data_IF_310750602291
#
_entry.id   IF_310750602291
#
_cell.length_a   1.000
_cell.length_b   1.000
_cell.length_c   1.000
_cell.angle_alpha   90.00
_cell.angle_beta   90.00
_cell.angle_gamma   90.00
#
_symmetry.space_group_name_H-M   'P 1'
#
loop_
_entity.id
_entity.type
_entity.pdbx_description
1 polymer ?
#
# COMPACT_ATOMS: atom_id res chain seq x y z
N UNK A 1 -15.06 -28.35 -76.23
CA UNK A 1 -14.89 -28.39 -74.41
C UNK A 1 -14.38 -27.29 -74.63
N UNK A 2 -15.56 -26.50 -73.75
CA UNK A 2 -15.17 -24.95 -73.51
C UNK A 2 -14.87 -25.03 -72.21
N UNK A 3 -13.52 -24.60 -71.95
CA UNK A 3 -13.17 -24.04 -70.66
C UNK A 3 -13.21 -22.93 -70.00
N UNK A 4 -14.02 -22.84 -68.67
CA UNK A 4 -14.82 -21.85 -68.28
C UNK A 4 -13.56 -21.10 -67.36
N UNK A 5 -13.08 -20.22 -67.39
CA UNK A 5 -11.75 -19.66 -66.51
C UNK A 5 -12.90 -18.52 -65.40
N UNK A 6 -13.06 -19.65 -63.82
CA UNK A 6 -13.22 -18.41 -62.92
C UNK A 6 -12.48 -17.72 -62.67
N UNK A 7 -12.89 -16.31 -62.57
CA UNK A 7 -11.69 -15.39 -61.92
C UNK A 7 -12.48 -15.58 -60.39
N UNK A 8 -11.62 -15.64 -59.47
CA UNK A 8 -11.72 -15.54 -57.89
C UNK A 8 -11.30 -14.43 -57.81
N UNK A 9 -12.80 -13.21 -57.62
CA UNK A 9 -12.01 -12.12 -56.99
C UNK A 9 -12.16 -12.10 -55.63
N UNK A 10 -10.59 -12.04 -55.15
CA UNK A 10 -10.68 -12.10 -53.48
C UNK A 10 -11.25 -10.54 -53.12
N UNK A 11 -12.21 -10.08 -52.37
CA UNK A 11 -12.39 -8.89 -52.05
C UNK A 11 -11.60 -8.95 -50.35
N UNK A 12 -10.76 -8.11 -50.70
CA UNK A 12 -9.79 -8.03 -49.49
C UNK A 12 -11.15 -6.84 -48.63
N UNK A 13 -11.75 -7.22 -48.21
CA UNK A 13 -12.26 -6.12 -46.76
C UNK A 13 -11.10 -5.89 -45.52
N UNK A 14 -10.54 -4.71 -45.90
CA UNK A 14 -9.77 -4.12 -45.49
C UNK A 14 -10.64 -3.14 -43.99
N UNK A 15 -10.91 -3.97 -43.00
CA UNK A 15 -11.19 -3.47 -41.56
C UNK A 15 -10.45 -2.76 -41.69
N UNK A 16 -10.86 -1.30 -41.48
CA UNK A 16 -10.22 0.06 -40.78
C UNK A 16 -10.03 -0.44 -39.26
N UNK A 17 -9.33 -0.74 -38.43
CA UNK A 17 -9.24 -1.33 -37.19
C UNK A 17 -8.77 0.52 -36.61
N UNK A 18 -9.91 0.71 -36.20
CA UNK A 18 -9.73 2.06 -35.47
C UNK A 18 -8.89 2.22 -34.21
N UNK A 19 -7.77 2.82 -34.09
CA UNK A 19 -7.39 2.68 -32.75
C UNK A 19 -8.56 3.11 -31.92
N UNK A 20 -8.09 2.24 -30.30
CA UNK A 20 -9.64 2.69 -29.64
C UNK A 20 -8.90 3.69 -28.68
N UNK A 21 -9.75 4.44 -28.23
CA UNK A 21 -9.04 6.23 -27.48
C UNK A 21 -9.48 5.72 -26.22
N UNK A 22 -8.98 6.41 -25.08
CA UNK A 22 -8.89 6.77 -24.18
C UNK A 22 -10.39 7.31 -23.37
N UNK A 23 -11.08 6.78 -22.73
CA UNK A 23 -12.85 7.28 -22.51
C UNK A 23 -12.93 7.93 -20.89
N UNK A 24 -12.18 7.72 -20.22
CA UNK A 24 -11.59 8.54 -18.88
C UNK A 24 -12.27 7.32 -17.68
N UNK A 25 -12.13 7.58 -16.38
CA UNK A 25 -12.54 6.80 -15.52
C UNK A 25 -13.95 7.26 -14.79
N UNK A 26 -14.28 8.11 -15.23
CA UNK A 26 -15.75 8.70 -15.01
C UNK A 26 -16.70 8.16 -16.06
N UNK A 27 -16.12 7.84 -16.94
CA UNK A 27 -17.10 6.37 -18.14
C UNK A 27 -17.23 5.46 -17.18
N UNK A 28 -16.26 4.70 -16.74
CA UNK A 28 -16.26 3.79 -16.19
C UNK A 28 -17.00 3.94 -14.85
N UNK A 29 -16.95 4.61 -14.53
CA UNK A 29 -18.20 4.86 -12.95
C UNK A 29 -19.58 4.68 -13.52
N UNK A 30 -19.90 5.35 -14.61
CA UNK A 30 -20.97 5.04 -14.50
C UNK A 30 -21.90 3.88 -14.66
N UNK A 31 -21.28 2.65 -15.19
CA UNK A 31 -21.30 1.38 -15.33
C UNK A 31 -20.65 0.44 -13.86
N UNK A 32 -19.61 1.07 -13.70
CA UNK A 32 -19.16 0.22 -12.50
C UNK A 32 -19.00 0.58 -11.22
N UNK A 33 -20.02 1.71 -10.42
CA UNK A 33 -19.98 2.44 -9.06
C UNK A 33 -21.07 0.84 -8.36
N UNK A 34 -22.04 0.66 -8.56
CA UNK A 34 -23.02 0.33 -7.99
C UNK A 34 -22.71 -1.76 -8.15
N UNK A 35 -21.68 -2.28 -8.08
CA UNK A 35 -22.02 -3.12 -8.04
C UNK A 35 -22.14 -3.87 -6.75
N UNK A 36 -23.60 -4.51 -6.14
CA UNK A 36 -24.01 -4.73 -4.74
C UNK A 36 -22.84 -5.67 -4.07
N UNK A 37 -22.23 -6.09 -4.35
CA UNK A 37 -20.94 -7.45 -3.51
C UNK A 37 -19.77 -6.37 -4.04
N UNK A 38 -19.15 -5.73 -4.73
CA UNK A 38 -18.09 -5.24 -4.80
C UNK A 38 -17.21 -3.72 -5.24
N UNK A 39 -18.41 -2.67 -5.90
CA UNK A 39 -18.42 -1.14 -6.14
C UNK A 39 -16.68 -1.06 -6.72
N UNK A 40 -16.53 -2.04 -7.51
CA UNK A 40 -15.38 -1.65 -8.17
C UNK A 40 -14.31 -0.38 -8.44
N UNK A 41 -15.50 0.92 -8.85
CA UNK A 41 -15.16 1.66 -9.27
C UNK A 41 -14.96 3.17 -7.66
N UNK A 42 -15.86 2.63 -6.70
CA UNK A 42 -15.61 3.37 -5.69
C UNK A 42 -14.49 2.57 -4.35
N UNK A 43 -14.42 1.68 -4.43
CA UNK A 43 -12.85 1.09 -3.67
C UNK A 43 -11.95 1.53 -4.25
N UNK A 44 -11.37 1.36 -5.65
CA UNK A 44 -10.53 1.68 -6.29
C UNK A 44 -9.99 3.41 -6.09
N UNK A 45 -11.29 4.13 -6.38
CA UNK A 45 -11.15 5.49 -6.10
C UNK A 45 -10.50 5.96 -4.53
N UNK A 46 -10.90 4.49 -3.79
CA UNK A 46 -10.48 4.92 -2.38
C UNK A 46 -8.97 4.39 -2.42
N UNK A 47 -8.38 4.03 -3.10
CA UNK A 47 -7.20 3.73 -3.51
C UNK A 47 -5.91 4.70 -3.54
N UNK A 48 -4.58 4.66 -3.60
CA UNK A 48 -3.57 5.52 -3.64
C UNK A 48 -3.32 5.81 -5.00
N UNK A 49 -3.78 4.64 -6.21
CA UNK A 49 -3.38 4.57 -7.70
C UNK A 49 -3.98 5.99 -8.57
N UNK A 50 -5.54 6.32 -8.09
CA UNK A 50 -6.27 7.39 -8.98
C UNK A 50 -5.27 8.71 -8.54
N UNK A 51 -4.80 8.79 -7.51
CA UNK A 51 -4.14 10.22 -6.73
C UNK A 51 -2.71 10.37 -7.34
N UNK A 52 -1.74 9.30 -7.67
CA UNK A 52 -0.17 8.99 -8.15
C UNK A 52 0.34 10.46 -8.51
N UNK A 53 -1.19 11.26 -9.15
CA UNK A 53 -0.58 12.24 -10.13
C UNK A 53 -2.61 12.92 -10.08
N UNK A 54 -2.57 13.82 -9.24
CA UNK A 54 -3.33 15.32 -9.61
C UNK A 54 -3.51 16.04 -9.56
N UNK A 55 -4.10 16.88 -10.87
CA UNK A 55 -3.97 17.83 -11.35
C UNK A 55 -5.05 19.03 -10.57
N UNK A 56 -4.33 20.02 -10.15
CA UNK A 56 -4.83 21.11 -9.81
C UNK A 56 -5.42 22.43 -10.65
N UNK A 57 -4.01 22.43 -11.79
CA UNK A 57 -4.59 23.82 -12.63
C UNK A 57 -4.42 25.12 -12.30
N UNK A 58 -3.53 24.81 -11.32
CA UNK A 58 -3.04 26.68 -10.90
C UNK A 58 -3.81 26.90 -9.77
N UNK A 59 -5.12 26.29 -9.18
CA UNK A 59 -5.87 26.69 -8.25
C UNK A 59 -5.47 26.11 -6.51
N UNK A 60 -6.46 26.81 -5.70
CA UNK A 60 -6.38 26.24 -4.53
C UNK A 60 -7.13 24.95 -4.40
N UNK A 61 -6.42 23.95 -4.38
CA UNK A 61 -7.10 23.21 -3.92
C UNK A 61 -8.48 22.96 -2.85
N UNK A 62 -9.50 22.31 -3.71
CA UNK A 62 -10.39 22.28 -3.18
C UNK A 62 -10.89 21.17 -1.37
N UNK A 63 -11.24 21.74 -0.88
CA UNK A 63 -11.60 21.44 0.56
C UNK A 63 -11.97 19.54 1.02
N UNK A 64 -12.20 19.21 -0.17
CA UNK A 64 -13.25 18.06 -0.96
C UNK A 64 -12.20 17.49 -1.54
N UNK A 65 -11.32 17.68 -1.86
CA UNK A 65 -10.41 17.18 -3.07
C UNK A 65 -9.84 15.80 -2.63
N UNK A 66 -10.47 14.54 -3.06
CA UNK A 66 -10.04 13.26 -2.44
C UNK A 66 -8.37 13.21 -2.76
N UNK A 67 -7.48 13.28 -2.04
CA UNK A 67 -8.11 11.79 -1.25
C UNK A 67 -7.70 12.71 0.39
N UNK A 68 -8.86 13.38 0.72
CA UNK A 68 -9.04 13.76 2.24
C UNK A 68 -7.99 14.17 3.21
N UNK A 69 -6.29 14.40 2.53
CA UNK A 69 -5.33 14.36 3.23
C UNK A 69 -5.12 15.89 3.01
N UNK A 70 -5.07 16.46 4.25
CA UNK A 70 -4.88 17.79 4.27
C UNK A 70 -3.71 18.24 4.60
N UNK A 71 -3.31 18.95 3.57
CA UNK A 71 -2.02 19.46 2.86
C UNK A 71 -1.57 20.97 3.64
N UNK A 72 -0.88 20.95 4.83
CA UNK A 72 -0.52 22.55 5.13
C UNK A 72 -0.53 23.35 4.44
N UNK A 73 -0.19 24.41 4.52
CA UNK A 73 0.27 26.06 3.81
C UNK A 73 1.59 25.46 2.99
N UNK A 74 1.77 26.07 1.74
CA UNK A 74 3.03 25.60 1.12
C UNK A 74 3.85 25.86 1.56
N UNK A 75 5.31 25.56 1.60
CA UNK A 75 6.26 25.91 2.02
C UNK A 75 6.85 27.07 1.09
N UNK A 76 8.12 28.08 1.91
CA UNK A 76 8.97 28.93 1.38
C UNK A 76 9.66 28.58 0.24
N UNK A 77 9.88 28.46 -0.96
CA UNK A 77 11.10 28.24 -2.28
C UNK A 77 11.54 29.79 -2.11
N UNK A 78 12.72 29.46 -2.37
CA UNK A 78 14.12 30.90 -2.57
C UNK A 78 13.87 31.86 -2.26
N UNK A 79 13.30 32.34 -0.70
CA UNK A 79 12.96 33.37 0.09
C UNK A 79 11.49 33.49 0.04
N UNK A 80 10.68 32.96 -1.28
CA UNK A 80 9.41 33.70 -1.41
C UNK A 80 9.07 32.31 -1.28
N UNK A 81 7.05 32.49 -0.55
CA UNK A 81 6.38 31.84 -0.56
C UNK A 81 5.32 31.05 -1.91
N UNK A 82 5.88 29.66 -2.24
CA UNK A 82 5.23 29.30 -2.99
C UNK A 82 3.40 29.17 -2.61
N UNK A 83 3.02 29.95 -3.94
CA UNK A 83 1.59 29.82 -3.85
C UNK A 83 0.95 28.89 -4.85
N UNK A 84 0.06 28.32 -4.33
CA UNK A 84 -1.42 27.18 -5.14
C UNK A 84 -1.06 27.40 -6.70
N UNK A 85 -1.63 28.85 -6.65
CA UNK A 85 -1.17 29.14 -8.65
C UNK A 85 -0.17 29.48 -9.25
N UNK A 86 1.29 28.72 -8.15
CA UNK A 86 2.42 28.11 -8.91
C UNK A 86 2.48 26.90 -9.48
N UNK A 87 1.52 25.85 -8.89
CA UNK A 87 1.19 24.52 -8.82
C UNK A 87 0.61 23.79 -9.80
N UNK A 88 0.73 23.15 -10.67
CA UNK A 88 0.11 22.43 -11.85
C UNK A 88 -0.79 21.25 -11.32
N UNK A 89 0.52 20.08 -10.46
CA UNK A 89 0.18 18.97 -10.08
C UNK A 89 0.21 18.84 -8.45
N UNK A 90 -0.19 17.67 -7.98
CA UNK A 90 0.48 17.63 -7.13
C UNK A 90 0.57 15.94 -7.22
N UNK A 91 1.83 15.46 -7.07
CA UNK A 91 2.52 14.48 -6.77
C UNK A 91 2.62 13.22 -5.19
N UNK A 92 2.08 11.92 -5.90
CA UNK A 92 1.28 11.14 -4.13
C UNK A 92 0.67 12.14 -3.90
N UNK A 93 0.66 12.75 -2.29
CA UNK A 93 -0.49 12.94 -1.69
C UNK A 93 -1.53 11.76 -1.41
N UNK A 94 -1.21 10.58 -0.64
CA UNK A 94 -2.43 9.75 -0.35
C UNK A 94 -1.22 9.13 0.50
N UNK A 95 -1.77 8.81 1.58
CA UNK A 95 -0.95 8.83 3.05
C UNK A 95 0.54 8.48 3.26
N UNK A 96 1.64 8.88 2.26
CA UNK A 96 2.73 9.18 2.35
C UNK A 96 3.40 9.91 2.34
N UNK A 97 3.28 10.55 1.11
CA UNK A 97 4.10 12.18 1.03
C UNK A 97 3.30 13.30 -0.18
N UNK A 98 3.63 14.43 -0.19
CA UNK A 98 3.03 15.15 -1.43
C UNK A 98 4.21 15.69 -1.99
N UNK A 99 3.93 15.85 -3.14
CA UNK A 99 5.48 16.77 -4.25
C UNK A 99 4.56 17.63 -4.76
N UNK A 100 4.98 18.71 -5.71
CA UNK A 100 4.66 19.93 -6.85
C UNK A 100 5.20 19.70 -8.26
N UNK A 101 4.59 19.69 -8.94
CA UNK A 101 5.16 20.10 -9.96
C UNK A 101 4.57 21.62 -10.49
N UNK A 102 5.23 22.20 -11.03
CA UNK A 102 5.04 23.90 -10.91
C UNK A 102 4.13 24.05 -12.79
N UNK A 103 3.76 25.10 -12.32
CA UNK A 103 2.98 25.47 -13.67
C UNK A 103 3.82 25.38 -15.05
N UNK A 104 5.16 25.44 -15.20
CA UNK A 104 5.70 24.91 -16.52
C UNK A 104 6.56 23.86 -16.23
N UNK A 105 5.63 22.85 -15.61
CA UNK A 105 6.10 21.17 -15.52
C UNK A 105 6.74 20.75 -14.54
N UNK A 106 8.04 21.57 -14.18
CA UNK A 106 8.85 20.98 -13.62
C UNK A 106 8.64 20.80 -12.53
N UNK A 107 9.31 19.50 -11.21
CA UNK A 107 9.18 19.31 -9.88
C UNK A 107 9.69 20.37 -9.32
N UNK A 108 8.91 20.54 -8.64
CA UNK A 108 9.22 21.55 -7.23
C UNK A 108 10.16 21.44 -6.37
N UNK A 109 11.63 21.90 -6.56
CA UNK A 109 12.79 21.85 -5.66
C UNK A 109 12.88 22.63 -4.96
N UNK A 110 12.70 24.20 -5.13
CA UNK A 110 13.39 25.10 -3.86
C UNK A 110 14.61 25.39 -4.35
N UNK A 111 15.33 25.83 -3.83
CA UNK A 111 16.51 26.41 -3.39
C UNK A 111 16.96 25.81 -2.20
N UNK A 112 18.77 25.70 -2.64
CA UNK A 112 19.90 24.93 -1.54
C UNK A 112 19.44 24.24 -0.45
N UNK A 113 18.32 25.15 0.54
CA UNK A 113 17.68 24.67 1.67
C UNK A 113 16.51 24.34 1.60
N UNK A 114 15.65 24.53 1.14
CA UNK A 114 14.46 24.40 0.89
C UNK A 114 13.65 22.97 0.99
N UNK A 115 12.67 22.88 2.04
CA UNK A 115 12.12 22.06 1.95
C UNK A 115 10.62 21.72 1.14
N UNK A 116 10.79 21.27 0.37
CA UNK A 116 9.77 21.01 -0.98
C UNK A 116 8.66 19.99 -0.84
N UNK A 117 9.02 18.54 -0.12
CA UNK A 117 8.48 17.13 0.34
C UNK A 117 7.94 17.39 1.32
N UNK A 118 6.27 17.64 1.85
CA UNK A 118 5.70 17.17 2.87
C UNK A 118 5.50 15.75 3.47
N UNK A 119 6.05 14.93 4.06
CA UNK A 119 5.56 13.78 4.95
C UNK A 119 4.54 14.22 5.50
N UNK A 120 3.27 12.64 5.62
CA UNK A 120 1.88 13.16 5.91
C UNK A 120 2.19 12.40 7.24
N UNK A 121 3.12 11.06 7.62
CA UNK A 121 2.92 10.44 8.81
C UNK A 121 3.44 11.33 9.81
N UNK A 122 4.53 12.56 9.70
CA UNK A 122 5.57 13.06 10.25
C UNK A 122 4.70 14.41 10.78
N UNK A 123 4.18 14.80 9.81
CA UNK A 123 3.69 16.31 9.07
C UNK A 123 4.51 17.25 8.70
N UNK A 124 5.68 17.18 8.20
CA UNK A 124 7.04 18.08 8.05
C UNK A 124 7.30 17.88 6.80
N UNK A 125 7.61 18.72 6.14
CA UNK A 125 8.32 19.36 5.27
C UNK A 125 10.24 18.75 5.25
N UNK A 126 10.62 18.07 4.12
CA UNK A 126 11.81 17.87 4.21
C UNK A 126 12.63 18.04 2.71
N UNK A 127 13.79 18.37 2.65
CA UNK A 127 14.51 18.86 1.49
C UNK A 127 14.26 17.15 0.08
N UNK A 128 13.80 17.81 -1.25
CA UNK A 128 13.42 17.23 -1.94
C UNK A 128 14.06 17.33 -2.92
N UNK A 129 15.65 16.85 -3.38
CA UNK A 129 16.83 17.71 -4.60
C UNK A 129 17.10 19.02 -4.52
N UNK A 130 16.81 19.55 -3.43
CA UNK A 130 17.17 20.99 -3.02
C UNK A 130 18.16 22.27 -4.32
N UNK A 131 17.68 23.01 -5.07
CA UNK A 131 18.64 23.65 -5.81
C UNK A 131 18.88 23.12 -7.60
N UNK A 132 18.14 21.66 -7.67
CA UNK A 132 18.20 20.91 -9.00
C UNK A 132 16.74 21.05 -9.38
N UNK A 133 17.02 21.65 -11.06
CA UNK A 133 16.08 21.81 -12.21
C UNK A 133 15.67 20.33 -12.49
N UNK A 134 14.20 19.72 -12.01
CA UNK A 134 14.22 18.45 -12.31
C UNK A 134 12.73 18.21 -13.24
N UNK A 135 13.40 18.05 -14.05
CA UNK A 135 11.75 17.33 -14.83
C UNK A 135 10.88 16.38 -14.08
N UNK A 136 9.65 16.30 -14.78
CA UNK A 136 8.87 15.25 -14.25
C UNK A 136 8.62 14.07 -15.38
N UNK A 137 9.39 12.80 -15.48
CA UNK A 137 9.58 11.95 -15.87
C UNK A 137 8.90 10.74 -15.20
N UNK A 138 8.20 10.79 -14.46
CA UNK A 138 7.35 9.95 -13.43
C UNK A 138 5.95 9.20 -14.23
N UNK A 139 5.88 9.53 -15.45
CA UNK A 139 4.11 9.60 -15.93
C UNK A 139 4.11 8.48 -16.30
N UNK A 140 5.06 7.53 -16.77
CA UNK A 140 4.94 5.77 -17.11
C UNK A 140 4.11 5.29 -16.11
N UNK A 141 4.57 5.78 -14.53
CA UNK A 141 3.75 4.92 -13.25
C UNK A 141 2.93 6.01 -12.95
N UNK A 142 2.55 6.60 -13.18
CA UNK A 142 1.55 7.79 -12.46
C UNK A 142 0.76 8.27 -13.54
N UNK A 143 0.57 8.33 -14.22
CA UNK A 143 -0.54 8.46 -15.20
C UNK A 143 -1.21 7.38 -16.05
N UNK A 144 -2.45 7.46 -17.16
CA UNK A 144 -2.79 6.87 -17.59
C UNK A 144 -2.85 6.78 -19.06
N UNK A 145 -2.53 5.87 -19.75
CA UNK A 145 -1.86 5.95 -21.45
C UNK A 145 -0.95 7.00 -21.30
N UNK A 146 -0.12 6.74 -21.15
CA UNK A 146 1.11 7.24 -21.23
C UNK A 146 1.97 7.10 -22.57
N UNK A 147 2.53 8.00 -23.19
CA UNK A 147 2.70 7.93 -24.33
C UNK A 147 4.27 8.91 -24.03
N UNK A 148 5.23 8.20 -24.21
CA UNK A 148 7.00 8.78 -24.01
C UNK A 148 6.80 9.70 -25.07
N UNK A 149 6.51 9.61 -26.21
CA UNK A 149 7.29 9.93 -27.56
C UNK A 149 6.26 10.98 -27.85
N UNK A 150 5.38 11.64 -26.96
CA UNK A 150 4.28 12.81 -27.27
C UNK A 150 4.76 13.75 -26.61
N UNK A 151 4.29 14.86 -26.92
CA UNK A 151 5.16 16.27 -26.56
C UNK A 151 3.61 17.02 -25.58
N UNK A 152 4.16 17.25 -24.83
CA UNK A 152 3.27 18.24 -23.47
C UNK A 152 3.70 19.75 -23.75
N UNK A 153 2.16 20.47 -23.46
CA UNK A 153 2.73 21.90 -23.37
C UNK A 153 3.01 22.74 -22.66
N UNK A 154 3.34 21.49 -21.25
CA UNK A 154 4.23 22.11 -20.17
C UNK A 154 5.47 22.07 -20.49
N UNK A 155 6.58 22.55 -20.53
CA UNK A 155 7.80 22.01 -20.94
C UNK A 155 8.88 21.13 -19.90
N UNK A 156 8.30 21.49 -18.96
CA UNK A 156 8.81 20.74 -17.75
C UNK A 156 8.66 18.95 -17.96
N UNK A 157 7.60 18.49 -18.44
CA UNK A 157 7.04 16.96 -18.49
C UNK A 157 7.78 16.40 -19.65
N UNK A 158 8.08 15.24 -19.55
CA UNK A 158 8.29 14.49 -20.38
C UNK A 158 7.67 13.42 -20.89
N UNK A 159 6.83 13.33 -21.90
CA UNK A 159 5.89 12.64 -22.42
C UNK A 159 4.48 13.18 -22.03
N UNK A 160 3.42 12.72 -22.35
CA UNK A 160 2.17 12.94 -22.24
C UNK A 160 1.18 11.49 -22.33
N UNK A 161 -0.27 12.00 -21.49
CA UNK A 161 -1.17 10.88 -21.00
C UNK A 161 -2.17 11.82 -20.97
N UNK A 162 -3.74 10.32 -21.29
CA UNK A 162 -4.65 10.52 -21.32
C UNK A 162 -5.35 10.77 -20.09
N UNK A 163 -4.93 10.57 -18.92
CA UNK A 163 -5.60 11.10 -17.86
C UNK A 163 -4.24 10.46 -16.18
N UNK A 164 -4.22 12.45 -15.68
CA UNK A 164 -3.69 12.01 -14.48
C UNK A 164 -3.83 10.71 -13.42
N UNK A 165 -3.01 10.27 -12.82
CA UNK A 165 -2.86 9.29 -12.14
C UNK A 165 -2.94 7.63 -12.41
N UNK A 166 -3.08 6.98 -11.73
CA UNK A 166 -3.20 5.17 -12.25
C UNK A 166 -4.51 5.01 -12.27
N UNK A 167 -5.57 5.25 -13.19
CA UNK A 167 -7.01 5.48 -13.60
C UNK A 167 -7.04 4.02 -13.93
N UNK A 168 -8.30 3.41 -14.34
CA UNK A 168 -8.74 2.48 -14.76
C UNK A 168 -8.57 1.46 -16.04
N UNK A 169 -7.97 2.46 -17.06
CA UNK A 169 -7.95 2.32 -18.15
C UNK A 169 -6.13 2.41 -18.04
N UNK A 170 -5.82 2.34 -17.31
CA UNK A 170 -4.10 2.27 -16.88
C UNK A 170 -3.95 0.10 -16.74
N UNK A 171 -4.56 0.05 -16.44
CA UNK A 171 -4.52 -1.90 -16.61
C UNK A 171 -5.79 -2.26 -17.30
N UNK A 172 -7.03 -1.62 -18.05
CA UNK A 172 -7.62 -2.27 -18.68
C UNK A 172 -7.96 -1.66 -20.44
N UNK A 173 -6.14 -0.85 -20.82
CA UNK A 173 -6.15 0.14 -21.85
C UNK A 173 -7.19 0.41 -22.20
N UNK A 174 -7.44 1.21 -23.32
CA UNK A 174 -8.08 2.10 -23.89
C UNK A 174 -9.77 1.75 -24.24
N UNK A 175 -10.68 1.95 -23.44
CA UNK A 175 -12.28 1.58 -23.18
C UNK A 175 -13.31 2.06 -24.20
N UNK A 176 -12.64 2.74 -25.08
CA UNK A 176 -14.33 3.02 -26.22
C UNK A 176 -14.55 2.09 -27.03
N UNK A 177 -14.46 1.35 -27.60
CA UNK A 177 -15.27 0.03 -27.92
C UNK A 177 -16.18 -0.26 -26.87
N UNK A 178 -15.50 -0.98 -25.64
CA UNK A 178 -16.05 -1.64 -24.68
C UNK A 178 -17.39 -0.92 -23.98
N UNK A 179 -16.98 0.91 -24.37
CA UNK A 179 -18.27 1.69 -23.34
C UNK A 179 -19.37 1.47 -24.49
N UNK A 180 -18.67 1.40 -25.83
CA UNK A 180 -19.71 1.58 -26.91
C UNK A 180 -20.88 0.30 -27.20
N UNK A 181 -20.12 -1.03 -26.57
CA UNK A 181 -20.54 -2.33 -26.26
C UNK A 181 -20.55 -3.25 -25.41
N UNK A 182 -20.46 -2.64 -24.16
CA UNK A 182 -19.97 -3.76 -23.31
C UNK A 182 -20.43 -4.62 -22.98
N UNK A 183 -22.08 -5.53 -23.72
CA UNK A 183 -22.01 -7.37 -23.42
C UNK A 183 -21.31 -7.74 -24.44
N UNK A 184 -20.23 -7.04 -25.45
CA UNK A 184 -19.74 -8.34 -26.39
C UNK A 184 -18.21 -7.72 -26.73
N UNK A 185 -17.78 -6.32 -26.11
CA UNK A 185 -16.53 -5.93 -25.89
C UNK A 185 -16.06 -6.03 -24.83
N UNK A 186 -14.95 -6.74 -25.08
CA UNK A 186 -13.82 -6.57 -23.57
C UNK A 186 -12.89 -5.52 -23.72
N UNK A 187 -12.42 -5.23 -22.46
CA UNK A 187 -11.48 -3.92 -22.76
C UNK A 187 -9.94 -4.51 -23.65
N UNK A 188 -8.95 -4.15 -23.96
CA UNK A 188 -7.91 -4.37 -24.65
C UNK A 188 -6.81 -5.12 -23.57
N UNK A 189 -6.67 -4.27 -22.85
CA UNK A 189 -5.55 -4.39 -21.45
C UNK A 189 -5.79 -5.82 -20.64
N UNK A 190 -4.56 -6.25 -19.74
CA UNK A 190 -4.31 -7.02 -18.61
C UNK A 190 -3.84 -6.16 -17.49
N UNK A 191 -3.85 -6.81 -16.43
CA UNK A 191 -2.79 -5.95 -15.48
C UNK A 191 -1.77 -6.68 -15.65
N UNK A 192 -1.14 -5.77 -15.35
CA UNK A 192 0.27 -5.36 -15.74
C UNK A 192 1.05 -4.67 -14.16
N UNK A 193 1.12 -5.12 -13.25
CA UNK A 193 1.67 -4.44 -11.69
C UNK A 193 3.20 -4.04 -11.59
N UNK A 194 4.07 -5.38 -12.32
CA UNK A 194 5.39 -5.29 -12.61
C UNK A 194 6.06 -4.26 -13.43
N UNK A 195 4.82 -3.22 -14.48
CA UNK A 195 5.22 -2.32 -15.37
C UNK A 195 5.46 -1.20 -14.09
N UNK A 196 4.98 -1.24 -13.37
CA UNK A 196 4.76 0.08 -12.30
C UNK A 196 6.09 -0.26 -11.16
N UNK A 197 5.51 -1.57 -10.46
CA UNK A 197 6.33 -2.08 -9.38
C UNK A 197 7.52 -2.44 -9.51
N UNK A 198 8.29 -1.96 -10.35
CA UNK A 198 9.54 -2.37 -10.80
C UNK A 198 10.11 -1.48 -10.76
N UNK A 199 11.65 -1.45 -10.51
CA UNK A 199 12.98 -0.43 -10.86
C UNK A 199 14.32 -0.51 -11.80
N UNK A 200 14.72 -2.22 -11.40
CA UNK A 200 15.71 -2.37 -12.42
C UNK A 200 15.46 -3.51 -13.34
N UNK A 201 15.14 -3.57 -14.60
CA UNK A 201 16.06 -4.33 -15.84
C UNK A 201 15.93 -5.43 -15.47
N UNK A 202 17.12 -5.97 -14.66
CA UNK A 202 17.84 -7.43 -14.70
C UNK A 202 17.02 -7.58 -13.25
N UNK A 203 15.96 -7.38 -12.63
CA UNK A 203 15.16 -7.69 -11.65
C UNK A 203 16.12 -7.35 -10.18
N UNK A 204 17.35 -6.61 -10.26
CA UNK A 204 18.37 -6.51 -9.29
C UNK A 204 17.22 -5.35 -8.20
N UNK A 205 17.67 -6.05 -7.13
CA UNK A 205 16.61 -5.32 -5.96
C UNK A 205 17.70 -3.83 -5.37
N UNK A 206 17.49 -2.93 -5.74
CA UNK A 206 18.86 -1.71 -5.28
C UNK A 206 17.97 -1.65 -3.59
N UNK A 207 19.68 -1.19 -3.28
CA UNK A 207 19.19 -1.08 -1.53
C UNK A 207 19.84 0.35 -1.34
N UNK A 208 19.39 0.99 -0.64
CA UNK A 208 20.15 2.60 -0.55
C UNK A 208 19.59 2.93 0.74
N UNK A 209 20.31 4.09 1.80
CA UNK A 209 20.26 4.35 2.70
C UNK A 209 19.60 3.68 3.51
N UNK A 210 20.01 2.54 4.15
CA UNK A 210 19.41 1.82 5.08
C UNK A 210 18.13 1.15 4.82
N UNK A 211 17.84 1.00 3.75
CA UNK A 211 16.08 0.51 3.16
C UNK A 211 16.70 -0.19 1.40
N UNK A 212 15.42 -0.88 1.27
CA UNK A 212 15.02 -1.39 0.19
C UNK A 212 14.60 -0.01 -0.29
N UNK A 213 14.25 0.30 -1.81
CA UNK A 213 13.68 1.30 -2.57
C UNK A 213 12.52 0.85 -2.77
N UNK A 214 11.49 2.56 -2.48
CA UNK A 214 10.25 1.92 -3.46
C UNK A 214 9.88 1.68 -4.49
N UNK A 215 8.63 0.90 -4.55
CA UNK A 215 8.19 1.00 -5.78
C UNK A 215 9.36 -0.54 -6.57
N UNK A 216 9.62 -1.62 -5.65
CA UNK A 216 10.63 -2.89 -6.03
C UNK A 216 9.97 -3.95 -5.63
N UNK A 217 8.77 -3.82 -5.14
CA UNK A 217 8.36 -5.11 -4.55
C UNK A 217 7.58 -6.21 -5.70
N UNK A 218 7.95 -5.85 -7.17
CA UNK A 218 7.64 -6.92 -8.44
C UNK A 218 9.05 -7.62 -8.11
N UNK A 219 10.79 -7.39 -7.90
CA UNK A 219 11.50 -8.01 -7.45
C UNK A 219 11.55 -8.62 -6.24
N UNK A 220 11.64 -7.96 -4.98
CA UNK A 220 11.23 -8.51 -4.12
C UNK A 220 10.08 -10.23 -4.27
N UNK A 221 9.57 -9.75 -4.95
CA UNK A 221 8.02 -11.23 -4.79
C UNK A 221 8.31 -12.44 -5.98
N UNK A 222 9.04 -11.70 -6.91
CA UNK A 222 9.72 -12.26 -7.87
C UNK A 222 11.13 -13.12 -7.45
N UNK A 223 11.77 -12.73 -6.51
CA UNK A 223 12.96 -13.17 -6.17
C UNK A 223 12.40 -13.79 -4.39
N UNK A 224 10.94 -14.42 -4.29
CA UNK A 224 10.72 -14.65 -3.15
C UNK A 224 10.18 -15.74 -3.12
N UNK A 225 9.90 -17.37 -2.41
CA UNK A 225 9.67 -18.79 -2.76
C UNK A 225 7.90 -18.38 -3.37
N UNK A 226 7.00 -17.52 -2.99
CA UNK A 226 5.93 -17.30 -3.52
C UNK A 226 5.70 -16.59 -5.11
N UNK A 227 6.74 -16.07 -5.56
CA UNK A 227 6.98 -15.40 -7.18
C UNK A 227 7.14 -16.50 -8.21
N UNK A 228 7.54 -17.87 -7.54
CA UNK A 228 7.38 -19.26 -8.70
C UNK A 228 5.96 -19.34 -8.74
N UNK A 229 4.74 -19.49 -8.31
CA UNK A 229 3.69 -20.03 -8.26
C UNK A 229 2.51 -18.79 -7.96
N UNK A 230 3.04 -17.72 -7.43
CA UNK A 230 1.70 -17.18 -6.94
C UNK A 230 1.59 -15.85 -7.67
N UNK A 231 1.29 -14.69 -8.22
CA UNK A 231 0.39 -13.66 -8.65
C UNK A 231 0.33 -12.58 -7.84
N UNK A 232 0.98 -11.33 -7.84
CA UNK A 232 0.26 -9.91 -6.98
C UNK A 232 -1.32 -10.50 -6.83
N UNK A 233 -1.88 -10.74 -7.81
CA UNK A 233 -3.95 -10.68 -7.68
C UNK A 233 -3.84 -12.22 -7.24
N UNK A 234 -3.08 -13.52 -6.69
CA UNK A 234 -3.82 -14.07 -5.59
C UNK A 234 -4.23 -13.83 -4.12
N UNK A 235 -3.09 -12.61 -3.95
CA UNK A 235 -3.15 -12.10 -2.45
C UNK A 235 -3.89 -10.80 -2.35
N UNK A 236 -4.13 -9.98 -3.33
CA UNK A 236 -4.46 -8.86 -3.21
C UNK A 236 -5.78 -8.62 -4.45
N UNK A 237 -6.74 -7.77 -4.24
CA UNK A 237 -7.61 -7.26 -4.93
C UNK A 237 -6.95 -6.22 -5.72
N UNK A 238 -6.96 -6.17 -6.84
CA UNK A 238 -6.61 -4.40 -7.41
C UNK A 238 -7.65 -3.72 -7.47
N UNK A 239 -8.84 -3.50 -7.21
CA UNK A 239 -9.81 -2.60 -6.96
C UNK A 239 -9.89 -2.43 -5.27
N UNK A 240 -8.94 -2.61 -4.31
CA UNK A 240 -8.90 -2.26 -3.10
C UNK A 240 -7.99 -1.14 -2.61
N UNK A 241 -7.88 -0.63 -1.87
CA UNK A 241 -7.05 0.17 -1.12
C UNK A 241 -6.20 -0.55 -0.39
N UNK A 242 -4.38 -0.58 -0.37
CA UNK A 242 -4.13 -1.23 0.91
C UNK A 242 -3.88 -0.58 1.96
N UNK A 243 -4.20 0.46 2.40
CA UNK A 243 -4.51 0.98 3.67
C UNK A 243 -5.90 1.14 3.69
N UNK A 244 -6.94 1.42 3.52
CA UNK A 244 -8.13 0.82 3.98
C UNK A 244 -8.61 -0.75 2.94
N UNK A 245 -10.15 -0.97 3.30
CA UNK A 245 -10.75 -2.35 3.06
C UNK A 245 -10.08 -3.60 3.02
N UNK A 246 -9.33 -3.89 4.68
CA UNK A 246 -8.55 -4.83 5.06
C UNK A 246 -7.57 -5.24 4.08
N UNK A 247 -6.79 -3.66 3.98
CA UNK A 247 -5.24 -4.23 3.29
C UNK A 247 -5.38 -4.04 2.01
N UNK A 248 -6.55 -4.39 0.79
CA UNK A 248 -6.49 -4.62 -0.33
C UNK A 248 -6.20 -6.01 -0.58
N UNK A 249 -6.79 -6.92 0.34
CA UNK A 249 -6.55 -8.65 0.31
C UNK A 249 -8.19 -8.84 -0.79
N UNK A 250 -8.17 -10.22 -1.10
CA UNK A 250 -9.46 -10.81 -1.86
C UNK A 250 -10.04 -11.42 -0.49
N UNK A 251 -11.27 -11.16 -0.60
CA UNK A 251 -12.36 -11.98 0.26
C UNK A 251 -11.85 -12.95 0.90
N UNK A 252 -11.68 -13.52 2.30
CA UNK A 252 -11.01 -14.26 2.73
C UNK A 252 -10.00 -15.08 2.69
N UNK A 253 -8.98 -13.87 2.06
CA UNK A 253 -7.77 -14.86 2.01
C UNK A 253 -6.62 -14.12 3.54
N UNK A 254 -6.21 -15.60 3.73
CA UNK A 254 -5.00 -15.28 4.95
C UNK A 254 -4.32 -16.38 4.30
N UNK A 255 -2.38 -16.02 5.47
CA UNK A 255 -1.89 -17.01 5.12
C UNK A 255 -1.98 -17.97 5.62
N UNK A 256 -2.96 -18.33 6.51
CA UNK A 256 -3.16 -19.63 7.05
C UNK A 256 -4.07 -20.70 6.02
N UNK A 257 -4.67 -20.06 4.49
CA UNK A 257 -5.39 -20.50 3.95
C UNK A 257 -4.50 -21.53 2.81
N UNK A 258 -2.93 -21.39 3.23
CA UNK A 258 -1.99 -22.29 2.23
C UNK A 258 -1.08 -22.42 4.15
N UNK A 259 -1.37 -22.13 4.54
CA UNK A 259 -0.18 -22.48 5.43
C UNK A 259 -0.76 -22.87 7.02
N UNK A 260 -1.43 -24.23 7.23
CA UNK A 260 -2.51 -24.34 8.36
C UNK A 260 -2.27 -25.20 9.13
N UNK A 261 -2.67 -24.39 10.16
CA UNK A 261 -2.42 -25.00 11.84
C UNK A 261 -3.19 -26.61 11.78
N UNK A 262 -1.84 -27.16 12.85
CA UNK A 262 -2.09 -28.16 13.54
C UNK A 262 -2.37 -27.87 15.01
N UNK A 263 -2.83 -28.50 16.07
CA UNK A 263 -3.06 -28.55 17.28
C UNK A 263 -2.24 -28.56 18.03
N UNK A 264 -0.77 -29.90 17.10
CA UNK A 264 0.83 -30.27 17.81
C UNK A 264 1.17 -29.71 16.94
N UNK A 265 1.71 -28.82 16.17
CA UNK A 265 3.05 -27.70 15.45
C UNK A 265 1.98 -27.52 14.09
N UNK A 266 1.34 -26.17 13.90
CA UNK A 266 1.14 -25.79 12.65
C UNK A 266 0.78 -24.35 12.36
N UNK A 267 1.24 -23.38 12.95
CA UNK A 267 1.16 -22.03 12.63
C UNK A 267 0.82 -21.00 13.95
N UNK A 268 1.20 -20.19 14.36
CA UNK A 268 2.08 -19.87 15.50
C UNK A 268 1.16 -18.55 16.37
N UNK A 269 0.16 -18.75 17.34
CA UNK A 269 0.28 -18.32 18.34
C UNK A 269 1.40 -18.87 18.69
N UNK A 270 2.20 -18.32 19.21
CA UNK A 270 3.10 -17.89 20.21
C UNK A 270 2.54 -17.34 21.32
N UNK A 271 2.00 -18.06 22.57
CA UNK A 271 1.17 -17.72 23.62
C UNK A 271 1.42 -16.33 23.99
N UNK A 272 3.30 -15.84 24.23
CA UNK A 272 3.76 -14.16 23.92
C UNK A 272 3.87 -13.82 23.23
N UNK A 273 3.42 -14.18 21.85
CA UNK A 273 3.27 -13.10 20.79
C UNK A 273 1.23 -13.28 20.04
N UNK A 274 0.84 -13.13 21.30
CA UNK A 274 -1.21 -13.35 20.62
C UNK A 274 -1.26 -11.84 19.71
N UNK A 275 -0.47 -10.81 20.11
CA UNK A 275 -0.88 -9.62 19.44
C UNK A 275 -0.01 -9.69 17.89
N UNK A 276 0.69 -10.20 17.53
CA UNK A 276 1.55 -10.40 16.58
C UNK A 276 0.85 -10.93 15.13
N UNK A 277 0.60 -10.38 13.94
CA UNK A 277 0.17 -10.75 13.04
C UNK A 277 1.51 -11.66 11.67
N UNK A 278 1.27 -12.71 11.23
CA UNK A 278 2.33 -13.52 10.09
C UNK A 278 2.92 -12.23 9.32
N UNK A 279 2.51 -10.96 9.15
CA UNK A 279 3.11 -9.78 8.02
C UNK A 279 4.35 -9.14 9.15
N UNK A 280 3.85 -8.92 10.46
CA UNK A 280 4.58 -8.40 11.49
C UNK A 280 6.15 -8.90 10.95
N UNK A 281 6.80 -10.11 11.05
CA UNK A 281 7.78 -10.41 10.66
C UNK A 281 8.04 -10.74 9.22
N UNK A 282 7.34 -11.52 8.64
CA UNK A 282 7.36 -11.63 7.26
C UNK A 282 7.05 -10.83 6.16
N UNK A 283 6.22 -9.76 6.54
CA UNK A 283 6.13 -8.69 5.61
C UNK A 283 6.52 -7.30 6.23
N UNK A 284 7.94 -7.31 6.21
CA UNK A 284 8.60 -5.98 7.80
C UNK A 284 8.37 -4.85 6.78
N UNK A 285 8.05 -3.57 7.03
CA UNK A 285 9.01 -2.54 6.53
C UNK A 285 10.05 -2.23 6.33
N UNK A 286 10.90 -2.72 4.71
CA UNK A 286 12.17 -3.17 4.41
C UNK A 286 12.52 -1.81 3.50
N UNK A 287 11.16 -1.48 3.20
CA UNK A 287 11.47 0.00 1.84
C UNK A 287 11.07 1.08 2.40
N UNK A 288 11.43 2.67 1.69
CA UNK A 288 11.52 3.41 2.30
C UNK A 288 11.27 4.30 0.88
N UNK A 289 9.63 4.69 1.13
CA UNK A 289 9.63 5.62 0.28
C UNK A 289 9.36 7.50 0.99
N UNK A 290 8.66 7.47 1.43
CA UNK A 290 8.55 9.35 2.84
C UNK A 290 9.34 9.13 4.25
N UNK A 291 9.12 8.05 4.48
CA UNK A 291 9.65 8.31 6.18
C UNK A 291 10.09 7.05 6.63
N UNK A 292 11.37 6.96 7.59
CA UNK A 292 11.55 5.22 8.07
C UNK A 292 11.12 5.76 10.09
N UNK A 293 10.58 4.56 10.77
CA UNK A 293 10.11 4.46 12.01
C UNK A 293 11.53 4.71 13.09
N UNK A 294 12.64 3.82 12.07
CA UNK A 294 13.48 3.57 12.70
C UNK A 294 14.60 2.92 12.21
N UNK A 295 15.58 2.60 12.62
CA UNK A 295 16.83 2.12 11.67
C UNK A 295 16.17 0.97 10.62
N UNK A 296 15.37 -0.64 11.16
CA UNK A 296 15.39 -1.51 10.52
C UNK A 296 14.10 -1.50 10.10
N UNK A 297 12.93 0.09 10.07
CA UNK A 297 11.55 0.00 9.94
C UNK A 297 11.35 1.48 9.17
N UNK A 298 11.24 1.25 7.69
CA UNK A 298 10.95 1.80 7.04
C UNK A 298 9.24 2.52 6.67
N UNK A 299 8.75 2.41 5.83
CA UNK A 299 6.66 2.35 5.83
C UNK A 299 6.27 2.17 4.53
N UNK A 300 7.15 1.09 3.83
CA UNK A 300 7.00 0.23 2.83
C UNK A 300 7.04 -1.32 3.01
N UNK A 301 5.82 -1.92 3.24
CA UNK A 301 6.10 -3.06 3.31
C UNK A 301 6.96 -4.49 2.24
N UNK A 302 7.90 -5.12 2.96
CA UNK A 302 8.45 -5.92 2.05
C UNK A 302 7.26 -7.09 1.63
N UNK A 303 8.12 -7.70 0.04
CA UNK A 303 7.29 -9.05 -0.59
C UNK A 303 8.34 -9.97 -0.12
N UNK A 304 9.19 -10.21 0.32
CA UNK A 304 10.47 -11.67 0.41
C UNK A 304 9.94 -12.98 1.36
N UNK A 305 9.06 -12.21 2.18
CA UNK A 305 8.39 -13.10 2.63
C UNK A 305 9.18 -14.11 4.04
N UNK A 306 10.35 -14.68 3.66
CA UNK A 306 11.26 -15.36 4.27
C UNK A 306 12.36 -14.57 5.09
N UNK A 307 12.38 -14.66 6.32
CA UNK A 307 13.63 -14.55 7.18
C UNK A 307 14.09 -15.19 7.14
N UNK A 308 15.47 -15.16 7.03
CA UNK A 308 16.88 -15.58 6.68
C UNK A 308 17.07 -16.03 8.65
N UNK A 309 17.66 -17.18 9.17
CA UNK A 309 17.87 -17.05 10.69
C UNK A 309 19.38 -16.76 10.87
N UNK A 310 20.71 -17.00 9.97
CA UNK A 310 21.96 -16.02 10.12
C UNK A 310 21.69 -15.07 10.51
N UNK A 311 22.51 -15.03 11.16
CA UNK A 311 23.01 -13.48 12.04
C UNK A 311 23.74 -12.40 11.31
N UNK A 312 22.78 -12.04 10.19
CA UNK A 312 23.72 -11.38 8.64
C UNK A 312 22.46 -10.04 9.22
N UNK A 313 23.41 -8.82 9.17
CA UNK A 313 22.80 -7.60 9.13
C UNK A 313 22.61 -6.98 7.41
N UNK A 314 21.41 -6.16 7.22
CA UNK A 314 21.11 -5.45 5.46
C UNK A 314 22.07 -5.23 5.19
N UNK A 315 22.90 -4.02 5.83
CA UNK A 315 24.21 -3.91 4.91
C UNK A 315 25.31 -4.53 4.62
N UNK A 316 25.38 -5.85 5.03
CA UNK A 316 26.48 -6.80 4.82
C UNK A 316 25.89 -7.42 4.14
N UNK A 317 24.17 -7.94 3.43
CA UNK A 317 23.74 -8.60 2.96
C UNK A 317 23.30 -7.44 1.86
N UNK A 318 24.31 -6.79 1.12
CA UNK A 318 24.11 -6.22 -0.62
C UNK A 318 25.65 -6.42 -0.84
N UNK A 319 25.60 -6.46 -2.45
CA UNK A 319 26.72 -6.20 -3.17
C UNK A 319 26.70 -4.71 -4.18
N UNK A 320 27.78 -4.88 -3.97
CA UNK A 320 27.96 -3.22 -4.93
C UNK A 320 28.27 -3.43 -6.21
N UNK A 321 27.27 -2.99 -7.22
CA UNK A 321 27.81 -3.40 -9.05
C UNK A 321 27.49 -1.97 -9.12
N UNK A 322 28.45 -1.04 -9.51
CA UNK A 322 28.79 0.17 -9.99
C UNK A 322 28.76 1.15 -9.00
N UNK A 323 28.76 1.33 -8.17
CA UNK A 323 28.29 1.91 -7.18
C UNK A 323 26.92 2.32 -6.46
N UNK A 324 26.40 0.97 -7.16
CA UNK A 324 25.09 1.17 -6.86
C UNK A 324 24.91 -0.09 -5.64
N UNK A 325 24.42 -0.28 -4.80
CA UNK A 325 24.28 -1.64 -3.67
C UNK A 325 23.01 -1.95 -3.80
N UNK A 326 23.06 -3.88 -3.79
CA UNK A 326 21.71 -4.24 -4.34
C UNK A 326 21.68 -5.42 -3.29
N UNK A 327 20.49 -6.06 -2.89
CA UNK A 327 20.06 -6.60 -2.27
C UNK A 327 20.51 -8.11 -2.87
N UNK A 328 21.64 -9.10 -1.83
CA UNK A 328 21.61 -10.67 -2.27
C UNK A 328 21.09 -11.28 -2.73
N UNK A 329 20.87 -12.25 -3.44
CA UNK A 329 20.47 -13.64 -3.72
C UNK A 329 21.04 -14.72 -3.78
N UNK A 330 21.01 -15.87 -2.95
CA UNK A 330 21.03 -17.10 -3.32
C UNK A 330 21.28 -17.60 -4.83
N UNK A 331 22.05 -18.96 -4.91
CA UNK A 331 22.56 -19.44 -5.95
C UNK A 331 21.09 -19.98 -6.92
N UNK A 332 20.08 -20.14 -6.18
CA UNK A 332 19.08 -20.67 -6.88
C UNK A 332 17.92 -19.06 -7.35
N UNK A 333 18.54 -17.65 -6.51
CA UNK A 333 18.27 -16.54 -6.87
C UNK A 333 16.94 -16.34 -6.14
N UNK A 334 17.32 -16.54 -4.82
CA UNK A 334 16.05 -16.17 -3.65
C UNK A 334 16.63 -15.25 -2.94
N UNK A 335 15.76 -14.13 -2.45
CA UNK A 335 16.14 -13.33 -1.55
C UNK A 335 15.04 -13.58 -0.68
N UNK A 336 16.35 -13.04 1.14
CA UNK A 336 15.51 -13.16 2.10
C UNK A 336 15.60 -12.24 3.21
N UNK A 337 14.38 -11.49 4.13
CA UNK A 337 14.54 -11.01 4.69
C UNK A 337 15.67 -10.89 5.78
N UNK A 338 16.16 -9.83 6.21
CA UNK A 338 17.32 -10.40 7.49
C UNK A 338 16.75 -9.80 8.94
N UNK A 339 17.39 -10.34 9.89
CA UNK A 339 17.05 -10.74 10.92
C UNK A 339 16.46 -8.88 11.64
N UNK A 340 17.56 -7.98 11.40
CA UNK A 340 17.57 -6.74 11.87
C UNK A 340 15.86 -5.97 11.41
N UNK A 341 16.08 -6.42 10.06
CA UNK A 341 14.37 -6.00 9.88
C UNK A 341 13.17 -6.66 10.44
N UNK A 342 13.44 -8.15 10.65
CA UNK A 342 12.02 -9.02 10.92
C UNK A 342 11.97 -8.88 12.50
N UNK A 343 13.32 -8.41 13.18
CA UNK A 343 12.89 -8.85 14.51
C UNK A 343 13.30 -7.41 15.35
N UNK A 344 14.79 -6.92 14.89
CA UNK A 344 15.46 -5.26 15.61
C UNK A 344 14.63 -3.92 15.09
N UNK A 345 13.21 -4.45 14.30
CA UNK A 345 12.73 -3.64 14.34
C UNK A 345 11.59 -3.05 15.47
N UNK A 346 11.42 -4.02 16.89
CA UNK A 346 10.68 -4.11 17.53
C UNK A 346 11.44 -4.46 18.89
N UNK A 347 12.75 -4.98 18.72
CA UNK A 347 13.73 -5.43 19.67
C UNK A 347 15.17 -4.25 19.89
N UNK A 348 14.73 -3.54 20.93
CA UNK A 348 15.48 -2.25 20.08
C UNK A 348 16.19 -2.23 22.04
N UNK A 349 16.48 -3.28 22.94
CA UNK A 349 16.64 -3.33 24.58
C UNK A 349 18.64 -3.30 23.83
N UNK A 350 19.07 -3.32 25.15
CA UNK A 350 20.92 -3.16 24.82
C UNK A 350 21.48 -4.22 24.60
N UNK A 351 20.51 -5.49 24.92
CA UNK A 351 21.11 -7.05 24.92
C UNK A 351 20.72 -7.49 23.55
N UNK A 352 19.62 -6.84 22.82
CA UNK A 352 18.76 -7.67 21.46
C UNK A 352 19.54 -7.22 20.53
N UNK A 353 20.89 -7.73 20.14
CA UNK A 353 21.44 -7.50 19.08
C UNK A 353 21.25 -8.86 18.04
N UNK A 354 22.00 -8.35 16.64
CA UNK A 354 21.79 -9.53 15.49
C UNK A 354 22.26 -10.84 15.96
N UNK A 355 22.89 -11.30 16.87
CA UNK A 355 23.20 -12.76 17.36
C UNK A 355 21.56 -12.80 18.35
N UNK A 356 21.34 -12.19 18.91
CA UNK A 356 20.15 -12.58 19.80
C UNK A 356 18.97 -12.56 18.74
N UNK A 357 18.99 -12.23 17.97
CA UNK A 357 17.85 -12.08 16.68
C UNK A 357 17.83 -13.43 16.43
N UNK A 358 19.07 -14.05 15.92
CA UNK A 358 19.52 -15.37 15.36
C UNK A 358 19.42 -16.48 16.08
N UNK A 359 19.57 -16.31 17.30
CA UNK A 359 19.12 -17.24 18.60
C UNK A 359 17.78 -17.77 18.40
N UNK A 360 16.41 -16.48 18.57
CA UNK A 360 15.30 -16.21 19.15
C UNK A 360 14.63 -17.06 17.61
N UNK A 361 15.08 -16.43 16.36
CA UNK A 361 14.12 -17.21 15.31
C UNK A 361 14.66 -18.35 15.04
N UNK A 362 15.74 -18.84 15.28
CA UNK A 362 15.81 -20.48 14.78
C UNK A 362 14.39 -21.34 15.69
N UNK A 363 14.30 -21.95 15.19
CA UNK A 363 12.70 -22.70 14.98
C UNK A 363 11.86 -21.92 16.01
N UNK A 364 11.82 -20.87 16.08
CA UNK A 364 10.82 -19.71 16.42
C UNK A 364 9.02 -20.32 16.67
N UNK A 365 8.85 -20.74 15.57
CA UNK A 365 7.96 -21.97 15.71
C UNK A 365 7.65 -23.00 16.53
N UNK A 366 8.52 -24.52 16.11
CA UNK A 366 8.81 -25.66 16.92
C UNK A 366 8.89 -25.01 18.29
N UNK A 367 9.41 -24.10 18.70
CA UNK A 367 10.31 -24.52 20.07
C UNK A 367 10.23 -23.42 21.03
N UNK A 368 8.96 -22.59 21.24
CA UNK A 368 8.33 -22.18 22.15
C UNK A 368 6.86 -22.68 22.79
N UNK A 369 6.34 -23.59 22.30
CA UNK A 369 5.69 -24.05 22.56
C UNK A 369 5.76 -24.49 24.03
N UNK A 370 6.54 -24.35 25.04
CA UNK A 370 7.36 -24.76 26.30
C UNK A 370 7.98 -24.11 26.86
N UNK A 371 7.57 -23.06 27.74
CA UNK A 371 8.16 -22.22 28.91
C UNK A 371 6.98 -22.04 29.96
N UNK A 372 6.73 -22.33 30.63
CA UNK A 372 5.91 -22.05 31.61
C UNK A 372 6.63 -20.35 32.52
N UNK A 373 5.44 -20.06 33.00
CA UNK A 373 6.04 -19.09 34.43
C UNK A 373 6.94 -17.91 34.13
N UNK A 374 6.46 -16.73 33.78
CA UNK A 374 7.31 -15.74 34.78
C UNK A 374 8.81 -14.81 34.55
N UNK A 375 8.70 -14.18 33.49
CA UNK A 375 9.16 -12.62 33.71
C UNK A 375 8.56 -11.72 33.12
N UNK A 376 7.86 -11.22 33.87
CA UNK A 376 7.30 -9.41 33.33
C UNK A 376 7.68 -9.68 31.96
N UNK A 377 6.68 -9.04 30.96
CA UNK A 377 6.21 -8.99 29.50
C UNK A 377 6.66 -7.23 30.05
N UNK A 378 8.07 -6.75 28.73
CA UNK A 378 8.12 -5.66 28.49
C UNK A 378 6.21 -5.12 28.12
N UNK A 379 6.17 -4.10 28.32
CA UNK A 379 5.21 -2.95 27.66
C UNK A 379 5.31 -2.43 26.44
N UNK A 380 4.67 -3.53 25.24
CA UNK A 380 5.17 -3.01 24.00
C UNK A 380 4.94 -1.41 23.96
N UNK A 381 6.06 -0.58 23.43
CA UNK A 381 5.48 1.08 23.25
C UNK A 381 4.59 0.95 22.20
N UNK A 382 3.19 0.65 22.66
CA UNK A 382 1.70 1.01 21.68
C UNK A 382 0.92 2.32 21.78
N UNK A 383 1.47 3.03 21.12
CA UNK A 383 0.83 4.67 20.18
C UNK A 383 -0.51 4.15 20.30
N UNK A 384 -1.25 3.06 20.36
CA UNK A 384 -2.74 2.95 20.37
C UNK A 384 -3.00 1.99 21.12
N UNK A 385 -4.29 2.01 22.11
CA UNK A 385 -5.06 0.74 22.37
C UNK A 385 -6.14 1.08 23.14
N UNK A 386 -6.85 0.23 23.05
CA UNK A 386 -8.79 -0.21 23.67
C UNK A 386 -8.23 -0.07 25.02
N UNK A 387 -8.44 1.36 26.03
CA UNK A 387 -8.44 1.38 27.34
C UNK A 387 -9.88 0.87 27.95
N UNK A 388 -10.52 0.92 27.41
CA UNK A 388 -11.73 0.31 27.90
C UNK A 388 -13.11 -0.13 27.14
N UNK A 389 -14.22 -1.53 27.59
CA UNK A 389 -15.41 -2.08 27.17
C UNK A 389 -16.02 -1.63 28.79
N UNK A 390 -16.85 -0.82 28.10
CA UNK A 390 -17.65 -0.33 29.59
C UNK A 390 -19.32 0.01 29.25
N UNK A 391 -19.85 -0.77 29.74
CA UNK A 391 -20.37 -1.82 30.65
C UNK A 391 -19.33 -3.06 29.72
N UNK A 392 -18.95 -3.98 30.31
CA UNK A 392 -18.93 -5.36 30.01
C UNK A 392 -18.79 -6.86 31.03
N UNK A 393 -19.64 -7.21 31.13
CA UNK A 393 -20.88 -7.90 30.13
C UNK A 393 -21.96 -6.73 29.94
N UNK A 394 -22.45 -6.60 28.49
CA UNK A 394 -23.64 -5.43 28.21
C UNK A 394 -24.95 -6.12 27.83
N UNK A 395 -25.78 -5.12 28.39
CA UNK A 395 -27.19 -5.28 27.96
C UNK A 395 -27.25 -4.14 26.69
N UNK A 396 -27.65 -4.76 25.83
CA UNK A 396 -28.08 -3.90 24.52
C UNK A 396 -26.92 -2.95 24.19
N UNK A 397 -26.38 -1.99 24.86
CA UNK A 397 -25.03 -0.99 24.55
C UNK A 397 -23.57 -1.04 25.62
N UNK A 398 -22.95 -0.60 24.69
CA UNK A 398 -21.49 -0.93 25.66
C UNK A 398 -20.81 1.10 24.79
N UNK A 399 -20.03 1.14 25.89
CA UNK A 399 -18.95 2.26 24.91
C UNK A 399 -17.74 1.65 24.94
N UNK A 400 -17.31 1.91 23.76
CA UNK A 400 -15.74 2.02 23.61
C UNK A 400 -15.04 2.93 23.91
N UNK A 401 -13.97 2.64 24.54
CA UNK A 401 -12.81 3.88 24.70
C UNK A 401 -11.58 3.47 24.24
N UNK A 402 -11.12 3.65 23.66
CA UNK A 402 -9.55 4.30 22.78
C UNK A 402 -8.56 5.06 23.21
N UNK A 403 -7.45 5.03 23.02
CA UNK A 403 -6.67 5.94 23.17
C UNK A 403 -4.94 6.42 22.01
N UNK A 404 -5.10 7.10 21.61
CA UNK A 404 -4.38 7.71 20.17
C UNK A 404 -3.14 8.29 20.63
N UNK A 405 -1.75 8.05 20.49
CA UNK A 405 -0.72 8.82 20.77
C UNK A 405 -0.24 10.12 20.12
N UNK A 406 -0.45 9.96 19.25
CA UNK A 406 -0.47 10.70 17.27
C UNK A 406 -1.77 10.45 16.99
N UNK A 407 -2.22 11.39 15.53
CA UNK A 407 -3.26 11.12 15.05
C UNK A 407 -3.11 9.88 14.01
N UNK A 408 -3.72 8.97 13.89
CA UNK A 408 -4.27 8.10 13.02
C UNK A 408 -5.38 8.06 12.30
N UNK A 409 -5.48 7.50 10.87
CA UNK A 409 -6.89 6.47 10.49
C UNK A 409 -7.33 5.27 11.47
N UNK A 410 -8.25 5.58 12.35
CA UNK A 410 -8.78 4.37 13.16
C UNK A 410 -9.93 3.70 12.46
N UNK A 411 -10.08 2.65 12.14
CA UNK A 411 -11.18 1.77 12.18
C UNK A 411 -10.87 0.88 13.10
N UNK A 412 -12.67 1.29 13.75
CA UNK A 412 -13.20 0.86 15.19
C UNK A 412 -14.22 0.11 14.42
N UNK A 413 -14.19 -1.48 14.52
CA UNK A 413 -15.29 -2.77 13.82
C UNK A 413 -15.16 -3.47 14.97
N UNK A 414 -16.63 -3.92 15.09
CA UNK A 414 -16.99 -5.48 15.81
C UNK A 414 -17.20 -6.53 14.81
N UNK A 415 -16.69 -7.76 15.46
CA UNK A 415 -16.82 -9.14 14.77
C UNK A 415 -17.52 -9.77 16.36
N UNK A 416 -17.91 -11.18 15.63
CA UNK A 416 -18.30 -11.93 16.33
C UNK A 416 -17.62 -13.05 16.78
N UNK A 417 -17.84 -14.42 17.04
CA UNK A 417 -17.26 -15.29 17.63
C UNK A 417 -16.62 -16.23 16.40
N UNK A 418 -17.20 -16.11 15.10
CA UNK A 418 -16.56 -16.73 14.16
C UNK A 418 -15.90 -15.49 13.13
N UNK A 419 -15.61 -14.68 13.75
CA UNK A 419 -15.17 -13.88 12.89
C UNK A 419 -15.49 -12.94 11.96
N UNK A 420 -16.62 -12.73 11.79
CA UNK A 420 -17.54 -12.20 10.65
C UNK A 420 -17.71 -10.72 11.16
N UNK A 421 -17.31 -9.48 10.56
CA UNK A 421 -17.49 -8.23 11.11
C UNK A 421 -19.10 -8.12 11.02
N UNK A 422 -19.63 -7.53 12.04
CA UNK A 422 -21.19 -7.41 12.16
C UNK A 422 -21.18 -5.84 12.43
N UNK A 423 -20.19 -4.92 12.86
CA UNK A 423 -20.48 -3.62 12.13
C UNK A 423 -19.49 -2.75 12.17
N UNK A 424 -19.60 -1.74 11.33
CA UNK A 424 -17.92 -0.88 11.83
C UNK A 424 -18.68 0.37 12.10
N UNK A 425 -18.12 0.71 13.39
CA UNK A 425 -18.63 1.81 14.17
C UNK A 425 -17.63 3.37 13.74
N UNK A 426 -16.54 3.19 13.52
CA UNK A 426 -15.27 4.47 12.87
C UNK A 426 -15.11 3.69 11.64
N UNK A 427 -14.65 4.54 10.67
CA UNK A 427 -13.46 4.40 9.61
C UNK A 427 -12.85 5.59 9.17
N UNK A 428 -12.06 6.15 9.57
CA UNK A 428 -11.41 7.74 9.36
C UNK A 428 -10.47 7.90 10.01
N UNK A 429 -10.00 9.62 10.05
CA UNK A 429 -9.46 10.38 10.78
C UNK A 429 -9.26 10.60 12.11
N UNK A 430 -8.65 10.20 13.37
CA UNK A 430 -8.92 10.25 14.72
C UNK A 430 -7.70 11.21 15.00
N UNK A 431 -7.68 11.71 15.80
CA UNK A 431 -6.97 12.82 16.07
C UNK A 431 -5.90 11.94 17.18
N UNK A 432 -4.74 12.74 18.35
CA UNK A 432 -4.55 12.08 19.09
C UNK A 432 -5.10 12.04 20.41
N UNK A 433 -5.66 11.49 21.37
CA UNK A 433 -5.97 11.79 22.46
C UNK A 433 -7.10 10.37 22.72
N UNK A 434 -7.90 10.69 23.83
CA UNK A 434 -9.06 9.68 23.95
C UNK A 434 -10.31 9.92 22.92
N UNK A 435 -11.06 8.66 22.90
CA UNK A 435 -11.82 8.79 21.92
C UNK A 435 -13.15 7.42 22.61
N UNK A 436 -14.69 8.27 22.65
CA UNK A 436 -15.60 7.10 23.47
C UNK A 436 -16.83 6.57 22.02
N UNK A 437 -17.24 5.98 21.83
CA UNK A 437 -17.68 5.25 21.07
C UNK A 437 -18.21 4.11 21.13
N UNK A 438 -20.02 4.25 20.86
CA UNK A 438 -21.16 4.00 21.59
C UNK A 438 -21.12 2.62 20.39
N UNK A 439 -21.34 1.48 21.18
CA UNK A 439 -21.59 -0.01 20.26
C UNK A 439 -23.08 -0.19 20.33
N UNK A 440 -24.14 -0.36 19.90
CA UNK A 440 -25.45 -0.77 19.87
C UNK A 440 -25.63 -2.54 19.33
N UNK A 441 -26.04 -3.06 20.33
CA UNK A 441 -26.18 -4.76 19.73
C UNK A 441 -27.30 -5.40 19.92
N UNK A 442 -28.47 -4.26 19.96
CA UNK A 442 -29.95 -4.77 20.11
C UNK A 442 -30.34 -5.86 19.44
N UNK A 443 -29.68 -6.17 18.12
CA UNK A 443 -30.19 -6.50 16.77
C UNK A 443 -29.38 -7.76 16.85
N UNK A 444 -28.33 -8.11 17.92
CA UNK A 444 -27.31 -9.49 17.59
C UNK A 444 -27.93 -9.98 18.61
N UNK A 445 -27.23 -11.27 18.34
CA UNK A 445 -27.69 -12.46 19.11
C UNK A 445 -26.87 -12.67 21.13
N UNK A 446 -26.96 -13.15 22.11
CA UNK A 446 -26.40 -12.86 22.93
C UNK A 446 -24.86 -13.78 22.78
N UNK A 447 -24.00 -13.51 23.01
CA UNK A 447 -22.82 -14.22 22.77
C UNK A 447 -21.50 -13.16 22.57
N UNK A 448 -19.97 -13.36 22.53
CA UNK A 448 -18.80 -12.87 22.27
C UNK A 448 -19.08 -12.40 21.28
N UNK A 449 -18.49 -11.00 21.00
CA UNK A 449 -17.83 -10.14 19.92
C UNK A 449 -16.75 -9.96 20.91
N UNK A 450 -15.82 -9.27 19.58
CA UNK A 450 -14.82 -8.62 19.33
C UNK A 450 -15.03 -7.25 18.77
N UNK A 451 -14.40 -6.15 19.82
CA UNK A 451 -14.24 -4.97 18.99
C UNK A 451 -12.67 -4.67 18.54
N UNK A 452 -12.13 -4.67 17.36
CA UNK A 452 -10.98 -4.25 17.05
C UNK A 452 -10.63 -2.98 16.40
N UNK A 453 -9.90 -2.29 17.28
CA UNK A 453 -8.75 -0.93 16.67
C UNK A 453 -8.16 -1.08 15.79
N UNK A 454 -8.22 -0.97 14.37
CA UNK A 454 -7.05 -1.01 13.36
C UNK A 454 -6.57 0.79 12.99
N UNK A 455 -5.07 0.76 13.15
CA UNK A 455 -4.75 1.99 13.28
C UNK A 455 -3.51 1.65 11.47
N UNK A 456 -3.12 2.52 11.25
CA UNK A 456 -1.88 2.32 9.96
C UNK A 456 -0.67 1.76 10.90
N UNK A 457 -0.43 2.07 11.83
CA UNK A 457 0.44 1.46 12.80
C UNK A 457 0.16 0.22 13.29
N UNK A 458 -0.80 -0.55 13.24
CA UNK A 458 -1.28 -1.74 13.95
C UNK A 458 -2.72 -1.99 14.03
N UNK A 459 -3.04 -3.28 14.95
CA UNK A 459 -4.47 -3.36 15.09
C UNK A 459 -4.53 -4.08 16.94
N UNK A 460 -5.39 -3.05 17.63
CA UNK A 460 -6.04 -3.72 19.29
C UNK A 460 -6.91 -4.89 18.86
N UNK A 461 -7.18 -5.72 19.67
CA UNK A 461 -8.47 -5.79 20.41
C UNK A 461 -9.22 -6.25 21.45
N UNK A 462 -10.10 -5.99 21.35
CA UNK A 462 -10.97 -5.76 22.94
C UNK A 462 -12.23 -7.15 23.05
N UNK A 463 -12.24 -7.90 24.07
CA UNK A 463 -13.51 -8.84 23.96
C UNK A 463 -14.78 -8.33 24.78
N UNK A 464 -15.76 -8.56 24.25
CA UNK A 464 -17.12 -7.80 24.65
C UNK A 464 -17.80 -8.65 24.72
N UNK A 465 -18.83 -9.45 25.66
CA UNK A 465 -19.90 -9.90 25.89
C UNK A 465 -21.21 -9.38 26.34
N UNK A 466 -22.29 -9.79 25.51
CA UNK A 466 -23.69 -9.04 24.72
C UNK A 466 -24.58 -10.24 25.21
N UNK A 467 -25.21 -10.20 26.92
CA UNK A 467 -26.50 -10.12 27.48
C UNK A 467 -27.35 -9.70 26.98
N UNK A 468 -28.28 -10.92 26.69
CA UNK A 468 -30.08 -10.44 26.97
C UNK A 468 -30.74 -10.84 27.76
#
# INVERSE_FOLDING_TARGET
MKRWILLCLFVFLAGTAFAQDYVGDTTCGTCHANFPETGFFDNYMNSGHPWKLTYIGAETPASDLYPWTPLPPLPDTGGVPLQWDDVEYIIGNYFWKARFVGVEGYIVTGGEDDSTQFNLATQGWVPYHPGEVRQYDCGRCHTTGYDADATNDLPGIAGDWAQPGVRCEACHGPGSEHAADPSNVSTPGGIDCIGCHYRDSEYRMPWSGGFMRHHQQGEEFVHSPHGEVLSCTTCHNPHRSTVYNDGGLVDGFSCSNCHPGSESNGYYVIQDMEDLNCVDCHMPDIGKSAVASGPHSGDVAGHLFEPMTDPVLAEDNVTDIGGTLYWNQDDDGRAYITLDYACLGCHTEDDEDIDWAATNATDIHTARAAVGDAASTPALPGGFEISAVYPNPFNSSTTITFRLDKPYIAKVAVFDALGRQVATLRNGPAQAGEHKISFDGADLSSGIYFVRLTTGAGSTMAKMILLK
#
